data_IF_516011492422
#
_entry.id   IF_516011492422
#
_cell.length_a   1.000
_cell.length_b   1.000
_cell.length_c   1.000
_cell.angle_alpha   90.00
_cell.angle_beta   90.00
_cell.angle_gamma   90.00
#
_symmetry.space_group_name_H-M   'P 1'
#
loop_
_entity.id
_entity.type
_entity.pdbx_description
1 polymer ?
#
# COMPACT_ATOMS: atom_id res chain seq x y z
N UNK A 1 33.96 -5.40 -17.22
CA UNK A 1 33.62 -5.96 -15.75
C UNK A 1 32.54 -5.89 -14.84
N UNK A 2 31.05 -6.16 -15.17
CA UNK A 2 30.10 -6.10 -14.69
C UNK A 2 30.25 -6.62 -13.48
N UNK A 3 29.71 -5.66 -12.18
CA UNK A 3 30.17 -5.85 -11.21
C UNK A 3 29.21 -6.69 -10.52
N UNK A 4 29.15 -7.82 -10.28
CA UNK A 4 28.40 -8.81 -9.75
C UNK A 4 28.19 -8.39 -8.19
N UNK A 5 26.97 -7.73 -8.62
CA UNK A 5 26.51 -7.46 -6.82
C UNK A 5 25.93 -7.64 -6.29
N UNK A 6 26.74 -7.88 -4.91
CA UNK A 6 26.76 -9.35 -4.11
C UNK A 6 25.50 -9.50 -3.08
N UNK A 7 24.43 -8.27 -2.89
CA UNK A 7 23.41 -8.61 -2.37
C UNK A 7 22.24 -8.47 -2.81
N UNK A 8 21.05 -8.64 -2.00
CA UNK A 8 19.85 -8.29 -2.16
C UNK A 8 18.87 -7.65 -1.41
N UNK A 9 18.29 -6.83 -1.36
CA UNK A 9 17.46 -5.94 -0.67
C UNK A 9 16.16 -6.38 -0.91
N UNK A 10 15.52 -5.68 -0.49
CA UNK A 10 13.90 -6.08 -0.39
C UNK A 10 13.27 -5.05 0.44
N UNK A 11 12.73 -3.92 -0.41
CA UNK A 11 11.34 -2.90 0.52
C UNK A 11 10.13 -3.19 0.34
N UNK A 12 9.60 -3.25 1.38
CA UNK A 12 7.79 -2.80 1.41
C UNK A 12 7.96 -1.55 0.62
N UNK A 13 6.53 -1.68 0.18
CA UNK A 13 6.04 -0.17 -0.43
C UNK A 13 5.59 0.80 0.17
N UNK A 14 4.51 0.58 0.62
CA UNK A 14 3.28 1.31 1.84
C UNK A 14 3.73 1.63 2.68
N UNK A 15 4.04 2.61 3.30
CA UNK A 15 4.55 3.16 4.77
C UNK A 15 6.18 2.77 4.86
N UNK A 16 6.83 2.09 3.55
CA UNK A 16 8.49 2.22 3.90
C UNK A 16 8.43 3.03 2.97
N UNK A 17 8.69 2.83 1.26
CA UNK A 17 9.10 3.94 0.68
C UNK A 17 7.94 5.29 -0.07
N UNK A 18 6.69 4.79 0.43
CA UNK A 18 5.90 5.72 0.02
C UNK A 18 5.42 6.21 1.44
N UNK A 19 5.10 7.33 1.45
CA UNK A 19 3.76 8.13 2.54
C UNK A 19 2.45 8.01 2.15
N UNK A 20 1.67 7.46 3.10
CA UNK A 20 0.15 7.44 2.51
C UNK A 20 -0.30 8.08 3.57
N UNK A 21 -1.64 8.45 2.37
CA UNK A 21 -2.49 9.59 3.53
C UNK A 21 -3.46 9.26 2.86
N UNK A 22 -4.47 7.64 3.64
CA UNK A 22 -5.96 8.15 4.06
C UNK A 22 -6.88 8.44 4.25
N UNK A 23 -7.75 8.78 3.92
CA UNK A 23 -8.89 9.30 3.93
C UNK A 23 -10.28 8.67 3.94
N UNK A 24 -11.07 8.46 4.50
CA UNK A 24 -12.34 7.72 4.99
C UNK A 24 -13.66 8.74 5.30
N UNK A 25 -14.78 8.72 4.10
CA UNK A 25 -15.95 9.73 4.38
C UNK A 25 -16.77 8.25 5.35
N UNK A 26 -17.54 8.80 6.09
CA UNK A 26 -18.74 7.93 6.27
C UNK A 26 -19.49 8.99 5.64
N UNK A 27 -20.31 8.05 4.75
CA UNK A 27 -21.46 8.65 4.10
C UNK A 27 -22.73 8.86 5.17
N UNK A 28 -23.19 8.04 6.21
CA UNK A 28 -24.27 8.69 6.83
C UNK A 28 -24.28 9.56 7.63
N UNK A 29 -22.70 10.12 7.95
CA UNK A 29 -23.03 11.54 9.12
C UNK A 29 -22.07 12.51 8.41
N UNK A 30 -21.33 12.34 7.06
CA UNK A 30 -21.09 12.69 6.43
C UNK A 30 -19.32 13.18 6.92
N UNK A 31 -18.65 12.43 7.77
CA UNK A 31 -17.48 12.91 8.76
C UNK A 31 -16.40 12.06 7.65
N UNK A 32 -15.40 13.00 8.02
CA UNK A 32 -14.05 12.57 7.31
C UNK A 32 -13.08 12.17 8.18
N UNK A 33 -12.69 10.95 8.64
CA UNK A 33 -11.75 10.69 8.76
C UNK A 33 -10.57 10.72 8.38
N UNK A 34 -9.50 11.22 8.76
CA UNK A 34 -7.78 11.48 8.76
C UNK A 34 -7.17 9.88 9.09
N UNK A 35 -6.36 9.69 8.33
CA UNK A 35 -5.37 8.61 8.52
C UNK A 35 -6.10 7.40 9.51
N UNK A 36 -7.37 6.82 9.08
CA UNK A 36 -8.12 5.88 9.60
C UNK A 36 -7.55 4.44 9.38
N UNK A 37 -8.00 3.78 10.41
CA UNK A 37 -7.75 2.46 10.30
C UNK A 37 -8.48 1.62 9.84
N UNK A 38 -8.70 1.68 8.50
CA UNK A 38 -9.50 1.20 7.74
C UNK A 38 -9.91 -0.38 7.76
N UNK A 39 -9.36 -1.13 8.05
CA UNK A 39 -9.57 -2.75 8.64
C UNK A 39 -9.92 -2.66 10.37
N UNK A 40 -9.61 -1.63 10.90
CA UNK A 40 -10.36 -2.02 12.31
C UNK A 40 -12.05 -1.34 11.63
N UNK A 41 -12.36 -0.28 11.12
CA UNK A 41 -13.47 -0.15 10.48
C UNK A 41 -14.44 -0.56 9.99
N UNK A 42 -13.75 -1.97 9.42
CA UNK A 42 -14.65 -2.96 8.69
C UNK A 42 -14.97 -3.93 9.31
N UNK A 43 -13.77 -4.12 10.13
CA UNK A 43 -13.92 -5.57 10.82
C UNK A 43 -14.95 -5.39 12.46
N UNK A 44 -15.32 -4.28 12.33
CA UNK A 44 -16.53 -3.85 13.29
C UNK A 44 -17.58 -4.70 13.33
N UNK A 45 -18.11 -4.60 11.92
CA UNK A 45 -19.49 -5.27 11.82
C UNK A 45 -19.16 -6.55 10.64
N UNK A 46 -20.37 -7.58 10.55
CA UNK A 46 -20.76 -8.81 9.96
C UNK A 46 -20.91 -7.77 9.11
N UNK A 47 -20.94 -8.95 7.37
CA UNK A 47 -21.48 -8.37 6.23
C UNK A 47 -21.09 -7.10 5.79
N UNK A 48 -19.82 -6.85 5.94
CA UNK A 48 -19.49 -5.70 5.08
C UNK A 48 -18.25 -5.99 4.29
N UNK A 49 -18.39 -5.92 3.04
CA UNK A 49 -16.80 -5.65 2.48
C UNK A 49 -15.60 -4.35 1.76
N UNK A 50 -14.85 -4.96 2.07
CA UNK A 50 -13.64 -3.40 0.95
C UNK A 50 -13.72 -3.85 0.17
N UNK A 51 -14.14 -3.38 -0.99
CA UNK A 51 -13.57 -2.88 -2.79
C UNK A 51 -13.04 -1.73 -2.97
N UNK A 52 -11.75 -2.23 -3.43
CA UNK A 52 -10.56 -1.76 -4.36
C UNK A 52 -11.37 -1.57 -5.61
N UNK A 53 -10.91 0.09 -6.48
CA UNK A 53 -11.10 0.00 -7.32
C UNK A 53 -9.86 0.67 -8.20
N UNK A 54 -9.65 0.00 -9.53
CA UNK A 54 -8.20 0.50 -10.11
C UNK A 54 -8.75 1.14 -11.28
N UNK A 55 -8.48 2.31 -10.60
CA UNK A 55 -8.71 3.91 -11.41
C UNK A 55 -7.82 5.01 -11.64
N UNK A 56 -7.68 5.44 -12.61
CA UNK A 56 -6.40 6.62 -13.00
C UNK A 56 -7.17 7.33 -11.89
N UNK A 57 -6.04 8.60 -11.54
CA UNK A 57 -6.45 9.37 -10.79
C UNK A 57 -7.30 11.02 -11.80
N UNK A 58 -6.55 11.00 -12.84
CA UNK A 58 -7.18 11.61 -13.75
C UNK A 58 -8.44 11.21 -14.40
N UNK A 59 -8.80 10.34 -14.33
CA UNK A 59 -10.14 9.89 -14.95
C UNK A 59 -10.96 10.07 -13.58
N UNK A 60 -10.87 9.64 -12.60
CA UNK A 60 -11.73 9.71 -11.43
C UNK A 60 -11.91 11.02 -11.36
N UNK A 61 -10.84 12.14 -11.34
CA UNK A 61 -10.74 13.60 -10.68
C UNK A 61 -12.16 14.72 -12.06
N UNK A 62 -11.67 13.62 -13.56
CA UNK A 62 -12.81 14.33 -14.38
C UNK A 62 -14.33 14.14 -14.40
N UNK A 63 -14.66 13.24 -13.51
CA UNK A 63 -15.97 12.59 -13.53
C UNK A 63 -16.91 13.67 -13.16
N UNK A 64 -18.29 13.55 -13.74
CA UNK A 64 -19.28 14.51 -13.23
C UNK A 64 -19.93 13.94 -11.84
N UNK A 65 -19.52 15.35 -10.97
CA UNK A 65 -20.25 15.36 -9.60
C UNK A 65 -21.61 14.35 -9.48
N UNK A 66 -22.60 14.46 -10.25
CA UNK A 66 -23.44 14.37 -10.38
C UNK A 66 -23.89 12.79 -10.86
N UNK A 67 -23.05 11.91 -11.05
CA UNK A 67 -22.72 10.82 -11.95
C UNK A 67 -22.84 9.95 -10.80
N UNK A 68 -23.57 8.72 -10.59
CA UNK A 68 -23.59 7.41 -9.85
C UNK A 68 -22.08 6.97 -9.99
N UNK A 69 -21.78 6.28 -8.63
CA UNK A 69 -20.71 5.58 -8.87
C UNK A 69 -20.95 4.23 -9.42
N UNK A 70 -22.18 3.46 -9.75
CA UNK A 70 -22.27 2.03 -10.18
C UNK A 70 -22.09 2.56 -11.72
N UNK A 71 -22.57 3.93 -12.18
CA UNK A 71 -22.39 4.62 -13.69
C UNK A 71 -20.72 4.68 -14.16
N UNK A 72 -20.25 5.08 -13.57
CA UNK A 72 -18.62 5.40 -13.43
C UNK A 72 -17.94 4.23 -13.46
N UNK A 73 -18.03 2.80 -12.66
CA UNK A 73 -17.45 1.72 -12.65
C UNK A 73 -18.45 0.91 -13.76
N UNK A 74 -19.27 0.81 -14.13
CA UNK A 74 -19.92 0.27 -15.25
C UNK A 74 -19.50 0.59 -16.67
N UNK A 75 -19.58 2.06 -17.08
CA UNK A 75 -19.51 2.35 -18.44
C UNK A 75 -17.75 2.87 -18.82
N UNK A 76 -17.42 3.28 -17.93
CA UNK A 76 -15.72 3.48 -17.79
C UNK A 76 -14.76 1.98 -17.80
N UNK A 77 -15.71 0.58 -17.14
CA UNK A 77 -14.92 -0.44 -17.34
C UNK A 77 -14.37 -0.46 -16.15
N UNK A 78 -14.04 0.20 -14.66
CA UNK A 78 -13.34 0.14 -13.82
C UNK A 78 -13.36 -1.15 -12.83
N UNK A 79 -11.77 -2.01 -13.30
CA UNK A 79 -11.68 -3.00 -12.19
C UNK A 79 -12.19 -2.66 -11.19
N UNK A 80 -12.58 -3.60 -10.43
CA UNK A 80 -12.46 -3.87 -9.00
C UNK A 80 -12.54 -5.17 -8.23
N UNK A 81 -12.22 -4.91 -6.93
CA UNK A 81 -12.31 -6.36 -6.33
C UNK A 81 -12.48 -5.92 -4.59
N UNK A 82 -12.82 -7.17 -4.01
CA UNK A 82 -12.87 -7.52 -2.68
C UNK A 82 -11.59 -7.33 -2.10
N UNK A 83 -11.20 -6.37 -1.50
CA UNK A 83 -9.73 -6.56 -1.12
C UNK A 83 -9.87 -7.44 0.77
N UNK A 84 -11.00 -6.87 1.83
CA UNK A 84 -11.05 -7.73 2.48
C UNK A 84 -12.61 -7.61 2.99
N UNK A 85 -13.15 -8.78 3.44
CA UNK A 85 -14.55 -9.19 3.72
C UNK A 85 -15.20 -9.82 5.12
N UNK A 86 -15.64 -9.04 5.72
CA UNK A 86 -16.05 -9.68 7.23
C UNK A 86 -17.19 -10.82 6.75
N UNK A 87 -17.23 -12.10 7.67
CA UNK A 87 -18.52 -13.19 7.73
C UNK A 87 -19.72 -12.40 7.20
N UNK A 88 -20.42 -13.34 6.20
CA UNK A 88 -21.31 -12.76 5.50
C UNK A 88 -21.59 -11.87 4.97
N UNK A 89 -20.25 -11.20 4.28
CA UNK A 89 -20.54 -10.52 3.03
C UNK A 89 -19.89 -11.80 1.35
N UNK A 90 -20.46 -11.67 0.85
CA UNK A 90 -20.15 -12.38 -0.66
C UNK A 90 -20.34 -10.77 -1.76
N UNK A 91 -19.84 -11.79 -3.33
CA UNK A 91 -19.47 -10.87 -4.28
C UNK A 91 -20.52 -11.01 -4.83
N UNK A 92 -22.08 -11.69 -4.43
CA UNK A 92 -22.98 -11.30 -5.41
C UNK A 92 -23.61 -9.90 -4.49
N UNK A 93 -23.05 -9.83 -3.26
CA UNK A 93 -23.74 -8.53 -2.39
C UNK A 93 -23.34 -7.42 -3.12
N UNK A 94 -22.13 -7.25 -3.68
CA UNK A 94 -21.38 -6.37 -4.29
C UNK A 94 -22.38 -5.85 -5.48
N UNK A 95 -22.89 -6.68 -6.44
CA UNK A 95 -23.56 -6.38 -7.56
C UNK A 95 -24.84 -6.19 -7.08
N UNK A 96 -25.86 -6.87 -6.28
CA UNK A 96 -26.85 -6.16 -5.75
C UNK A 96 -27.06 -4.62 -5.38
N UNK A 97 -26.00 -4.16 -4.59
CA UNK A 97 -25.62 -2.94 -3.52
C UNK A 97 -25.12 -1.89 -4.95
N UNK A 98 -24.67 -2.14 -5.52
CA UNK A 98 -24.13 -0.76 -7.06
C UNK A 98 -25.21 -1.16 -7.99
N UNK A 99 -26.45 -1.76 -7.98
CA UNK A 99 -27.23 -1.76 -8.85
C UNK A 99 -28.51 -0.52 -8.40
N UNK A 100 -28.59 -0.66 -6.64
CA UNK A 100 -29.62 -0.16 -5.92
C UNK A 100 -28.98 1.35 -5.07
N UNK A 101 -27.61 1.17 -4.88
CA UNK A 101 -27.17 2.45 -4.19
C UNK A 101 -27.11 3.76 -5.44
N UNK A 102 -27.24 5.01 -4.72
CA UNK A 102 -27.17 6.02 -5.35
C UNK A 102 -26.10 7.30 -5.50
N UNK A 103 -24.87 6.46 -4.04
CA UNK A 103 -24.00 7.24 -4.31
C UNK A 103 -23.21 7.57 -5.35
N UNK A 104 -22.78 9.05 -5.63
CA UNK A 104 -22.75 10.09 -6.38
C UNK A 104 -20.80 10.08 -6.72
N UNK A 105 -20.29 10.60 -7.62
CA UNK A 105 -19.28 10.53 -7.76
C UNK A 105 -18.24 12.00 -6.64
N UNK A 106 -19.69 12.74 -6.64
CA UNK A 106 -18.88 14.18 -5.81
C UNK A 106 -18.54 13.38 -4.07
N UNK A 107 -18.88 12.25 -4.06
CA UNK A 107 -18.60 11.84 -2.49
C UNK A 107 -17.07 11.61 -2.43
N UNK A 108 -16.86 10.73 -4.04
CA UNK A 108 -15.26 10.31 -4.27
C UNK A 108 -14.55 11.50 -4.51
N UNK A 109 -15.08 12.85 -5.57
CA UNK A 109 -14.44 14.02 -5.56
C UNK A 109 -13.62 14.32 -4.28
N UNK A 110 -14.56 14.89 -3.57
CA UNK A 110 -14.25 14.98 -1.93
C UNK A 110 -13.70 14.35 -1.07
N UNK A 111 -13.55 12.94 -0.95
CA UNK A 111 -12.35 12.02 -0.07
C UNK A 111 -11.37 12.40 -1.02
N UNK A 112 -11.02 12.41 -2.22
CA UNK A 112 -10.24 12.25 -3.18
C UNK A 112 -8.98 13.37 -2.89
N UNK A 113 -9.83 14.98 -2.51
CA UNK A 113 -9.61 16.11 -2.99
C UNK A 113 -8.46 16.08 -1.28
N UNK A 114 -9.54 15.58 -0.63
CA UNK A 114 -8.61 15.91 1.18
C UNK A 114 -7.12 14.91 1.15
N UNK A 115 -7.41 13.59 0.48
CA UNK A 115 -6.69 12.56 0.58
C UNK A 115 -5.13 12.87 -0.44
N UNK A 116 -5.65 13.83 -1.41
CA UNK A 116 -4.52 14.90 -2.39
C UNK A 116 -3.98 15.87 -1.79
N UNK A 117 -4.63 16.76 -0.57
CA UNK A 117 -4.62 17.92 -0.07
C UNK A 117 -3.23 18.42 0.25
N UNK A 118 -2.72 16.69 0.70
CA UNK A 118 -1.15 16.82 1.74
C UNK A 118 0.14 16.89 0.69
N UNK A 119 0.04 16.49 -0.67
CA UNK A 119 1.03 16.09 -1.24
C UNK A 119 0.99 16.79 -2.63
N UNK A 120 1.63 17.38 -2.97
CA UNK A 120 2.17 18.19 -4.48
C UNK A 120 2.17 17.51 -5.19
N UNK A 121 3.03 16.01 -5.14
CA UNK A 121 3.72 15.17 -5.96
C UNK A 121 3.28 14.07 -6.21
N UNK A 122 2.01 13.76 -6.28
CA UNK A 122 1.45 12.56 -5.66
C UNK A 122 1.97 11.57 -6.68
N UNK A 123 2.27 10.45 -6.24
CA UNK A 123 2.74 9.45 -7.52
C UNK A 123 1.83 7.41 -6.71
N UNK A 124 0.76 7.37 -5.72
CA UNK A 124 0.64 6.64 -5.20
C UNK A 124 -0.82 6.81 -5.33
N UNK A 125 -2.43 6.10 -6.16
CA UNK A 125 -3.41 6.47 -5.64
C UNK A 125 -4.09 5.11 -5.53
N UNK A 126 -4.75 4.72 -4.57
CA UNK A 126 -5.70 3.66 -4.23
C UNK A 126 -7.36 4.13 -3.77
N UNK A 127 -8.24 3.86 -4.72
CA UNK A 127 -9.26 4.48 -4.23
C UNK A 127 -10.35 2.88 -4.02
N UNK A 128 -11.39 3.16 -2.98
CA UNK A 128 -12.33 2.44 -2.59
C UNK A 128 -13.84 2.50 -1.49
N UNK A 129 -14.46 1.50 -1.72
CA UNK A 129 -15.45 2.04 -0.74
C UNK A 129 -16.00 1.08 0.23
N UNK A 130 -16.66 1.05 1.16
CA UNK A 130 -17.40 -0.10 1.96
C UNK A 130 -18.75 -0.04 1.86
N UNK A 131 -18.81 -1.37 1.07
CA UNK A 131 -20.31 -2.05 1.11
C UNK A 131 -20.87 -2.54 2.43
N UNK A 132 -22.12 -2.30 2.99
CA UNK A 132 -22.80 -3.03 3.55
C UNK A 132 -23.96 -4.05 3.23
N UNK A 133 -23.90 -5.30 3.42
CA UNK A 133 -24.88 -6.07 2.85
C UNK A 133 -26.29 -6.10 3.36
N UNK A 134 -26.13 -6.20 4.67
CA UNK A 134 -27.05 -5.74 6.01
C UNK A 134 -28.04 -4.21 5.58
N UNK A 135 -26.90 -3.20 5.41
CA UNK A 135 -27.99 -2.30 4.96
C UNK A 135 -28.53 -2.03 3.35
N UNK A 136 -27.79 -2.68 2.53
CA UNK A 136 -27.55 -3.15 0.79
C UNK A 136 -27.45 -1.53 0.65
N UNK A 137 -26.19 -0.96 1.03
CA UNK A 137 -25.59 0.34 0.73
C UNK A 137 -24.10 0.52 0.38
N UNK A 138 -23.26 1.27 0.04
CA UNK A 138 -22.37 1.83 0.33
C UNK A 138 -22.13 3.00 1.74
N UNK A 139 -21.52 2.28 2.42
CA UNK A 139 -21.82 3.07 3.40
C UNK A 139 -20.52 3.88 3.95
N UNK A 140 -19.02 4.02 3.17
CA UNK A 140 -17.87 4.59 3.78
C UNK A 140 -16.97 5.02 1.98
N UNK A 141 -16.90 5.57 1.73
CA UNK A 141 -15.92 6.11 0.59
C UNK A 141 -14.21 6.59 0.78
N UNK A 142 -13.19 5.79 0.11
CA UNK A 142 -11.98 6.09 0.63
C UNK A 142 -11.58 6.51 -0.22
N UNK A 143 -10.32 7.13 -0.10
CA UNK A 143 -8.99 7.50 -0.56
C UNK A 143 -8.13 7.67 -0.40
N UNK A 144 -7.03 7.07 -1.22
CA UNK A 144 -5.14 7.45 -0.81
C UNK A 144 -4.44 8.41 -1.63
N UNK A 145 -3.90 9.05 -1.04
CA UNK A 145 -3.02 9.64 -2.02
C UNK A 145 -1.74 9.26 -1.29
N UNK A 146 -0.56 8.87 -2.26
CA UNK A 146 1.03 8.73 -1.77
C UNK A 146 1.96 9.44 -2.05
N UNK A 147 3.32 9.78 -1.71
CA UNK A 147 4.17 10.39 -1.82
C UNK A 147 5.46 9.32 -1.73
N UNK A 148 6.57 9.58 -2.70
CA UNK A 148 7.99 9.03 -1.98
C UNK A 148 8.06 9.44 -0.79
N UNK A 149 8.80 8.92 -0.07
CA UNK A 149 9.18 9.52 1.01
C UNK A 149 10.75 10.59 0.43
N UNK A 150 10.74 11.25 1.61
CA UNK A 150 11.90 12.41 0.59
C UNK A 150 12.94 11.59 0.77
N UNK A 151 13.64 10.88 1.62
CA UNK A 151 14.95 9.80 1.75
C UNK A 151 15.20 8.99 0.28
N UNK A 152 13.87 8.19 -0.23
CA UNK A 152 13.48 7.05 -0.69
C UNK A 152 14.47 7.11 -2.04
N UNK A 153 14.65 8.13 -2.52
CA UNK A 153 15.84 8.29 -3.61
C UNK A 153 17.08 7.84 -3.48
N UNK A 154 17.88 8.70 -2.23
CA UNK A 154 19.28 8.82 -1.50
C UNK A 154 19.02 7.25 -1.84
N UNK A 155 18.40 6.48 -0.36
CA UNK A 155 18.43 5.44 0.08
C UNK A 155 18.40 4.04 -1.00
N UNK A 156 17.63 3.88 -1.95
CA UNK A 156 17.84 3.26 -3.17
C UNK A 156 18.87 3.73 -4.25
N UNK A 157 19.08 4.61 -4.59
CA UNK A 157 20.59 4.81 -4.95
C UNK A 157 21.62 4.54 -4.24
N UNK A 158 21.97 4.30 -3.34
CA UNK A 158 22.65 3.87 -2.45
C UNK A 158 23.44 2.24 -2.12
N UNK A 159 21.93 1.88 -2.05
CA UNK A 159 21.58 0.81 -2.26
C UNK A 159 21.68 -0.24 -3.20
N UNK A 160 21.50 0.48 -4.41
CA UNK A 160 22.36 0.08 -5.79
C UNK A 160 23.40 -0.12 -6.09
N UNK A 161 24.52 0.51 -5.27
CA UNK A 161 25.86 0.50 -5.52
C UNK A 161 26.21 -1.08 -5.48
N UNK A 162 25.38 -1.53 -4.59
CA UNK A 162 25.85 -2.83 -4.12
C UNK A 162 24.94 -4.12 -4.02
N UNK A 163 23.80 -3.83 -4.52
CA UNK A 163 22.55 -4.34 -4.06
C UNK A 163 21.55 -4.29 -5.32
N UNK A 164 21.07 -5.66 -5.62
CA UNK A 164 19.81 -5.78 -6.42
C UNK A 164 19.02 -5.42 -5.83
N UNK A 165 17.93 -4.45 -6.32
CA UNK A 165 17.04 -3.11 -5.27
C UNK A 165 15.57 -4.40 -5.75
N UNK A 166 15.04 -4.65 -5.15
CA UNK A 166 13.65 -5.11 -4.77
C UNK A 166 12.38 -4.65 -4.15
N UNK A 167 11.08 -4.21 -5.07
CA UNK A 167 10.19 -4.30 -4.23
C UNK A 167 9.18 -5.31 -4.01
N UNK A 168 8.51 -5.58 -2.64
CA UNK A 168 7.48 -6.84 -2.37
C UNK A 168 6.24 -5.95 -1.48
N UNK A 169 5.38 -5.88 -2.14
CA UNK A 169 3.67 -5.34 -1.79
C UNK A 169 2.95 -5.82 -1.74
N UNK A 170 2.27 -5.73 -1.46
CA UNK A 170 0.12 -6.63 -1.39
C UNK A 170 -0.27 -5.68 -2.44
N UNK A 171 0.27 -4.18 -2.67
CA UNK A 171 -0.76 -3.35 -3.71
C UNK A 171 -0.62 -4.30 -4.97
N UNK A 172 -1.52 -3.15 -6.43
CA UNK A 172 -1.59 -3.98 -7.80
C UNK A 172 0.31 -3.28 -8.52
N UNK A 173 0.41 -3.92 -9.41
CA UNK A 173 1.26 -3.34 -9.84
C UNK A 173 1.46 -2.31 -10.63
N UNK A 174 0.31 -1.31 -11.18
CA UNK A 174 0.01 0.09 -11.29
C UNK A 174 0.69 1.02 -10.69
N UNK A 175 0.33 0.63 -9.58
CA UNK A 175 1.09 1.94 -8.29
C UNK A 175 2.45 1.31 -8.21
N UNK A 176 3.11 -0.08 -7.74
CA UNK A 176 3.95 -0.64 -7.55
C UNK A 176 5.33 -0.13 -8.79
N UNK A 177 4.48 -0.19 -10.14
CA UNK A 177 5.28 0.13 -11.44
C UNK A 177 5.75 1.57 -11.34
N UNK A 178 5.18 2.53 -11.04
CA UNK A 178 4.80 4.08 -10.79
C UNK A 178 6.21 4.48 -9.82
N UNK A 179 6.41 3.93 -8.55
CA UNK A 179 7.29 3.88 -7.40
C UNK A 179 8.46 3.35 -7.95
N UNK A 180 8.37 2.40 -8.25
CA UNK A 180 9.77 1.24 -9.53
C UNK A 180 10.22 2.89 -10.32
N UNK A 181 9.49 3.11 -11.41
CA UNK A 181 10.26 4.09 -12.40
C UNK A 181 10.64 5.28 -11.80
N UNK A 182 10.14 5.69 -10.55
CA UNK A 182 10.60 7.22 -10.10
C UNK A 182 11.73 6.44 -8.78
N UNK A 183 12.34 5.64 -8.89
CA UNK A 183 13.26 4.91 -7.92
C UNK A 183 14.42 4.07 -9.21
N UNK A 184 13.80 3.93 -10.72
CA UNK A 184 14.46 3.25 -11.34
C UNK A 184 14.70 2.13 -11.13
N UNK A 185 14.01 1.45 -10.68
CA UNK A 185 14.28 0.06 -9.99
C UNK A 185 13.46 -1.21 -11.13
N UNK A 186 14.27 -2.04 -11.60
CA UNK A 186 13.32 -2.93 -12.66
C UNK A 186 12.00 -3.13 -12.24
N UNK A 187 11.19 -3.13 -13.55
CA UNK A 187 9.84 -3.57 -13.33
C UNK A 187 9.92 -5.56 -12.95
N UNK A 188 11.00 -6.02 -13.19
CA UNK A 188 11.50 -7.72 -13.07
C UNK A 188 11.44 -7.82 -11.49
N UNK A 189 11.93 -7.04 -11.09
CA UNK A 189 11.98 -7.06 -9.49
C UNK A 189 10.98 -6.45 -8.46
N UNK A 190 9.96 -6.53 -9.11
CA UNK A 190 8.64 -5.80 -8.61
C UNK A 190 7.78 -6.28 -8.01
N UNK A 191 7.48 -7.23 -7.37
CA UNK A 191 6.89 -8.42 -6.73
C UNK A 191 5.26 -7.91 -5.91
N UNK A 192 4.39 -7.57 -6.43
CA UNK A 192 3.00 -7.00 -6.31
C UNK A 192 1.97 -8.11 -6.16
N UNK A 193 1.07 -7.76 -5.35
CA UNK A 193 -0.27 -8.75 -4.80
C UNK A 193 0.46 -9.55 -3.34
N UNK A 194 1.10 -9.36 -3.17
CA UNK A 194 2.12 -10.23 -1.78
C UNK A 194 1.16 -10.24 -0.56
N UNK A 195 0.69 -11.27 -0.09
CA UNK A 195 0.61 -11.55 1.33
C UNK A 195 1.76 -11.14 2.22
N UNK A 196 1.73 -11.47 3.49
CA UNK A 196 2.67 -11.53 4.63
C UNK A 196 3.53 -12.78 4.15
N UNK A 197 2.96 -14.40 4.20
CA UNK A 197 4.18 -15.30 3.60
C UNK A 197 4.47 -15.61 2.71
N UNK A 198 4.04 -14.56 1.67
CA UNK A 198 4.53 -14.58 -0.19
C UNK A 198 5.61 -13.08 0.07
N UNK A 199 5.90 -12.47 0.81
CA UNK A 199 7.08 -11.56 1.11
C UNK A 199 7.73 -12.70 2.17
N UNK A 200 7.73 -13.31 2.76
CA UNK A 200 8.73 -13.98 3.76
C UNK A 200 9.61 -15.47 2.43
N UNK A 201 8.72 -15.98 1.89
CA UNK A 201 9.14 -17.26 0.33
C UNK A 201 9.64 -15.88 -0.20
N UNK A 202 9.55 -15.21 -1.01
CA UNK A 202 10.70 -13.70 -1.89
C UNK A 202 11.68 -13.78 -0.95
N UNK A 203 12.05 -13.42 0.28
CA UNK A 203 13.42 -13.41 0.77
C UNK A 203 13.61 -14.87 1.09
N UNK A 204 13.16 -15.71 1.43
CA UNK A 204 13.45 -17.11 1.04
C UNK A 204 14.25 -17.71 -0.38
N UNK A 205 13.24 -17.19 -1.33
CA UNK A 205 13.97 -17.13 -2.69
C UNK A 205 15.27 -16.44 -3.37
N UNK A 206 15.51 -15.72 -2.54
CA UNK A 206 16.05 -14.76 -2.83
C UNK A 206 18.01 -15.00 -1.97
N UNK A 207 17.42 -15.69 -0.74
CA UNK A 207 18.77 -16.06 -0.23
C UNK A 207 19.72 -17.65 -0.93
N UNK A 208 18.78 -17.97 -1.79
CA UNK A 208 19.07 -19.00 -2.45
C UNK A 208 20.15 -18.68 -3.72
N UNK A 209 20.24 -17.31 -4.12
CA UNK A 209 20.43 -16.18 -4.82
C UNK A 209 21.74 -15.34 -4.63
N UNK A 210 21.71 -15.10 -3.56
CA UNK A 210 22.56 -13.88 -3.14
C UNK A 210 23.11 -14.11 -1.21
N UNK A 211 24.05 -14.32 -1.25
CA UNK A 211 24.95 -14.09 0.43
C UNK A 211 24.10 -13.90 1.38
N UNK A 212 23.74 -12.53 1.03
CA UNK A 212 22.92 -11.84 2.01
C UNK A 212 21.69 -10.95 1.70
N UNK A 213 19.99 -10.75 2.17
CA UNK A 213 18.93 -10.10 1.73
C UNK A 213 18.92 -9.64 2.88
N UNK A 214 18.54 -8.34 2.67
CA UNK A 214 17.84 -7.47 4.17
C UNK A 214 16.54 -7.21 3.38
N UNK A 215 15.54 -6.81 4.18
CA UNK A 215 14.64 -6.35 3.89
C UNK A 215 13.92 -5.73 5.16
N UNK A 216 13.63 -4.43 4.48
CA UNK A 216 13.16 -3.28 4.94
C UNK A 216 11.64 -2.92 5.15
N UNK A 217 11.03 -2.76 6.31
CA UNK A 217 9.63 -2.41 6.08
C UNK A 217 9.50 -1.76 7.45
N UNK A 218 7.75 -1.37 7.68
CA UNK A 218 7.04 -0.62 8.58
C UNK A 218 6.19 -1.85 9.36
N UNK A 219 5.68 -2.90 8.83
CA UNK A 219 3.94 -3.03 9.02
C UNK A 219 4.29 -4.16 9.68
N UNK A 220 3.17 -4.96 10.47
CA UNK A 220 3.11 -6.41 10.64
C UNK A 220 3.13 -7.43 9.47
N UNK A 221 2.33 -6.90 8.69
CA UNK A 221 2.79 -7.61 7.30
C UNK A 221 4.10 -8.00 7.05
N UNK A 222 4.94 -7.30 7.50
CA UNK A 222 6.56 -7.76 7.03
C UNK A 222 7.33 -8.68 7.89
N UNK A 223 6.11 -8.56 8.80
CA UNK A 223 7.54 -9.39 10.20
C UNK A 223 7.55 -10.72 10.02
N UNK A 224 7.13 -11.16 9.13
CA UNK A 224 7.75 -12.69 8.53
C UNK A 224 8.75 -12.58 7.54
N UNK A 225 8.82 -11.88 7.15
CA UNK A 225 10.05 -11.59 5.64
C UNK A 225 10.97 -10.75 6.74
N UNK A 226 10.78 -10.19 7.54
CA UNK A 226 11.84 -9.13 8.40
C UNK A 226 12.49 -10.21 9.29
N UNK A 227 11.95 -11.15 10.27
CA UNK A 227 12.56 -12.77 10.53
C UNK A 227 13.25 -13.20 9.74
N UNK A 228 12.98 -13.52 8.65
CA UNK A 228 13.49 -14.26 7.40
C UNK A 228 14.49 -13.65 7.17
N UNK A 229 14.96 -12.41 6.35
CA UNK A 229 16.29 -12.24 6.04
C UNK A 229 17.63 -11.84 6.99
N UNK A 230 18.44 -12.13 6.53
CA UNK A 230 19.89 -12.20 6.90
C UNK A 230 19.97 -10.76 7.80
N UNK A 231 19.23 -9.52 7.31
CA UNK A 231 19.52 -8.41 8.28
C UNK A 231 17.58 -7.94 8.14
N UNK A 232 16.95 -7.74 9.20
CA UNK A 232 15.54 -6.86 8.66
C UNK A 232 15.82 -6.07 9.65
N UNK A 233 15.65 -4.56 8.85
CA UNK A 233 14.76 -3.24 8.59
C UNK A 233 14.00 -2.73 9.63
N UNK A 234 12.90 -2.57 10.33
CA UNK A 234 11.94 -1.94 10.89
C UNK A 234 11.84 -0.46 10.78
N UNK A 235 11.24 0.36 9.98
CA UNK A 235 10.62 1.87 10.15
C UNK A 235 9.55 1.87 10.97
N UNK A 236 9.69 2.77 12.28
CA UNK A 236 8.98 2.94 13.24
C UNK A 236 8.87 4.19 13.70
N UNK A 237 8.05 5.02 12.72
CA UNK A 237 8.09 6.12 13.20
C UNK A 237 7.14 6.61 14.88
N UNK A 238 7.61 7.60 15.13
CA UNK A 238 7.14 7.95 16.51
C UNK A 238 6.03 7.82 16.58
N UNK A 239 4.85 8.71 15.51
CA UNK A 239 3.68 8.28 15.98
C UNK A 239 2.82 7.23 15.13
N UNK A 240 3.53 6.61 15.35
CA UNK A 240 2.72 5.16 15.39
C UNK A 240 2.51 3.96 16.37
N UNK A 241 2.51 3.16 16.87
CA UNK A 241 2.17 2.43 17.91
C UNK A 241 2.46 0.98 17.03
N UNK A 242 3.97 1.50 17.33
CA UNK A 242 4.64 -0.03 17.40
C UNK A 242 4.40 -1.51 18.09
N UNK A 243 3.59 -2.48 17.84
CA UNK A 243 3.65 -3.82 18.58
C UNK A 243 5.08 -4.28 18.90
N UNK A 244 5.18 -4.73 19.98
CA UNK A 244 6.14 -5.09 20.53
C UNK A 244 6.80 -6.28 19.64
N UNK A 245 5.67 -7.53 19.40
CA UNK A 245 5.99 -8.64 18.10
C UNK A 245 6.72 -7.99 16.75
N UNK A 246 6.37 -7.07 16.44
CA UNK A 246 7.14 -6.70 15.48
C UNK A 246 8.28 -5.85 15.65
N UNK A 247 8.81 -4.90 17.18
CA UNK A 247 10.26 -4.62 17.28
C UNK A 247 11.36 -6.30 17.42
N UNK A 248 10.57 -7.14 17.76
CA UNK A 248 11.35 -8.38 18.24
C UNK A 248 11.46 -9.05 16.54
N UNK A 249 11.16 -8.69 15.93
CA UNK A 249 11.02 -9.26 14.36
C UNK A 249 12.26 -8.84 13.55
N UNK A 250 12.77 -7.71 14.31
CA UNK A 250 13.98 -6.81 13.06
C UNK A 250 15.30 -6.87 13.89
N UNK A 251 16.06 -6.79 13.30
CA UNK A 251 17.60 -6.75 13.73
C UNK A 251 17.99 -5.44 14.15
N UNK A 252 17.51 -4.14 13.32
CA UNK A 252 17.45 -2.61 13.62
C UNK A 252 16.27 -2.06 13.51
N UNK A 253 16.06 -1.30 14.10
CA UNK A 253 15.02 -0.32 14.03
C UNK A 253 15.13 0.83 13.55
N UNK A 254 14.77 1.95 13.26
CA UNK A 254 14.98 3.41 12.39
C UNK A 254 13.81 4.02 12.61
N UNK A 255 13.69 5.46 12.91
CA UNK A 255 12.66 6.18 12.37
C UNK A 255 12.50 6.74 11.61
N UNK A 256 13.29 6.60 10.83
CA UNK A 256 13.30 7.17 9.34
C UNK A 256 14.18 6.83 8.16
N UNK A 257 13.54 6.58 7.09
CA UNK A 257 13.77 5.75 5.69
C UNK A 257 15.51 6.14 6.23
N UNK A 258 15.68 7.16 6.00
CA UNK A 258 17.14 7.97 5.23
C UNK A 258 18.18 7.46 6.40
N UNK A 259 17.92 6.68 7.69
CA UNK A 259 18.68 5.98 8.64
C UNK A 259 19.54 4.84 7.86
N UNK A 260 18.59 4.44 6.98
CA UNK A 260 19.01 2.59 6.66
C UNK A 260 20.18 3.11 5.81
N UNK A 261 20.85 4.23 5.05
CA UNK A 261 21.92 4.53 4.15
C UNK A 261 23.04 4.37 5.10
N UNK A 262 23.18 4.57 6.16
CA UNK A 262 24.43 4.25 7.03
C UNK A 262 24.54 2.95 7.40
N UNK A 263 23.24 2.55 7.88
CA UNK A 263 23.12 1.06 8.75
C UNK A 263 23.64 0.01 7.12
N UNK A 264 22.95 0.30 5.82
CA UNK A 264 23.45 -0.62 4.73
C UNK A 264 25.03 -0.42 4.26
N UNK A 265 25.43 0.80 4.47
CA UNK A 265 26.91 0.99 4.46
C UNK A 265 27.49 0.01 5.03
N UNK A 266 27.49 -0.06 6.30
CA UNK A 266 28.25 -0.48 7.46
C UNK A 266 27.89 -2.25 7.31
N UNK A 267 26.22 -2.84 7.11
CA UNK A 267 26.34 -4.38 7.18
C UNK A 267 27.00 -4.44 5.76
N UNK A 268 26.79 -4.01 4.35
CA UNK A 268 27.23 -4.83 3.30
C UNK A 268 28.18 -4.47 3.41
N UNK A 269 29.19 -3.80 3.43
CA UNK A 269 30.88 -3.51 3.62
C UNK A 269 31.97 -4.83 4.28
N UNK A 270 30.86 -4.84 5.32
CA UNK A 270 31.73 -6.20 5.81
C UNK A 270 31.59 -7.52 5.45
#
# INVERSE_FOLDING_TARGET
MESFKQNAIVFDCAGTLVEMYRVTKDLETGKILLDADNLKLISESAGRGLIIMDAPLDLVQQQPPERLLSDFLRKEKIPFGVAYATQGFDSGDISRILLNDQTKMAEFLETNKEATALFDDIIYEVFGFVADSGKNKITHIMSTGGKLFDSAKDVVAAAKENCDVYIASGDDYANLNRVADKLGISKENVIGLCNDMKKQEIVFDLQNHYPKVIMIGDGLNDMPALQAADFGILISRHNYYTPDELKDAADEIVDDLGECTAILQSYILE
#
